data_IF_613228433129
#
_entry.id   IF_613228433129
#
_cell.length_a   1.000
_cell.length_b   1.000
_cell.length_c   1.000
_cell.angle_alpha   90.00
_cell.angle_beta   90.00
_cell.angle_gamma   90.00
#
_symmetry.space_group_name_H-M   'P 1'
#
loop_
_entity.id
_entity.type
_entity.pdbx_description
1 polymer ?
#
# COMPACT_ATOMS: atom_id res chain seq x y z
N UNK A 1 -21.04 -19.18 -4.09
CA UNK A 1 -19.90 -18.08 -5.10
C UNK A 1 -21.06 -17.46 -6.17
N UNK A 2 -20.76 -16.81 -6.23
CA UNK A 2 -21.14 -15.66 -7.52
C UNK A 2 -20.28 -15.83 -9.01
N UNK A 3 -20.35 -15.71 -10.30
CA UNK A 3 -20.07 -16.49 -11.20
C UNK A 3 -18.69 -15.56 -11.67
N UNK A 4 -18.70 -14.38 -12.45
CA UNK A 4 -17.69 -13.76 -12.99
C UNK A 4 -17.53 -12.09 -12.87
N UNK A 5 -16.49 -11.44 -12.30
CA UNK A 5 -16.46 -10.45 -11.83
C UNK A 5 -15.50 -9.65 -12.87
N UNK A 6 -15.30 -8.57 -13.09
CA UNK A 6 -14.27 -7.86 -14.23
C UNK A 6 -14.16 -6.63 -13.18
N UNK A 7 -12.96 -5.94 -12.85
CA UNK A 7 -12.32 -5.00 -12.28
C UNK A 7 -11.45 -4.31 -13.41
N UNK A 8 -11.77 -3.27 -13.19
CA UNK A 8 -11.67 -2.23 -14.27
C UNK A 8 -10.27 -1.28 -13.73
N UNK A 9 -9.17 -1.63 -14.27
CA UNK A 9 -7.96 -0.81 -13.19
C UNK A 9 -7.10 -1.51 -12.44
N UNK A 10 -5.76 -1.46 -12.87
CA UNK A 10 -4.52 -2.63 -11.64
C UNK A 10 -3.60 -1.83 -10.95
N UNK A 11 -4.19 -0.70 -10.37
CA UNK A 11 -3.49 0.05 -9.73
C UNK A 11 -3.85 -0.69 -8.46
N UNK A 12 -3.50 -0.19 -7.12
CA UNK A 12 -3.68 -0.17 -5.61
C UNK A 12 -4.91 -0.39 -5.25
N UNK A 13 -5.92 0.24 -5.59
CA UNK A 13 -7.75 0.11 -5.56
C UNK A 13 -8.16 -1.14 -6.54
N UNK A 14 -8.02 -1.36 -7.71
CA UNK A 14 -8.10 -2.35 -8.69
C UNK A 14 -7.82 -3.59 -8.17
N UNK A 15 -6.51 -3.83 -7.52
CA UNK A 15 -6.10 -4.77 -6.54
C UNK A 15 -6.43 -5.47 -5.91
N UNK A 16 -7.18 -4.29 -4.81
CA UNK A 16 -7.79 -4.63 -3.28
C UNK A 16 -9.03 -5.03 -3.86
N UNK A 17 -9.38 -3.97 -4.60
CA UNK A 17 -11.21 -4.89 -4.67
C UNK A 17 -11.62 -6.52 -5.35
N UNK A 18 -9.98 -6.77 -6.27
CA UNK A 18 -9.72 -7.83 -6.70
C UNK A 18 -9.67 -9.18 -5.73
N UNK A 19 -8.66 -8.76 -4.60
CA UNK A 19 -8.69 -9.61 -3.76
C UNK A 19 -10.11 -9.78 -2.75
N UNK A 20 -10.64 -8.64 -2.23
CA UNK A 20 -12.06 -8.34 -1.85
C UNK A 20 -13.01 -9.34 -2.24
N UNK A 21 -13.09 -9.13 -3.70
CA UNK A 21 -14.22 -10.04 -4.61
C UNK A 21 -13.45 -11.41 -4.74
N UNK A 22 -12.60 -12.02 -4.70
CA UNK A 22 -12.04 -12.78 -4.47
C UNK A 22 -12.66 -14.54 -3.47
N UNK A 23 -13.30 -14.00 -3.04
CA UNK A 23 -14.27 -14.51 -1.31
C UNK A 23 -15.42 -14.69 -1.67
N UNK A 24 -15.95 -13.53 -2.76
CA UNK A 24 -17.48 -13.90 -2.98
C UNK A 24 -17.75 -14.47 -4.72
N UNK A 25 -16.66 -14.17 -5.57
CA UNK A 25 -16.79 -14.64 -6.87
C UNK A 25 -16.10 -16.13 -7.28
N UNK A 26 -16.29 -16.96 -8.58
CA UNK A 26 -15.26 -17.50 -8.72
C UNK A 26 -14.42 -17.44 -9.52
N UNK A 27 -14.62 -16.15 -10.63
CA UNK A 27 -13.71 -15.89 -11.63
C UNK A 27 -13.44 -14.24 -11.58
N UNK A 28 -12.33 -13.94 -11.38
CA UNK A 28 -11.81 -12.29 -11.09
C UNK A 28 -11.15 -12.03 -11.91
N UNK A 29 -11.76 -11.11 -13.23
CA UNK A 29 -10.92 -10.27 -14.68
C UNK A 29 -10.65 -9.52 -14.31
N UNK A 30 -9.12 -8.96 -13.86
CA UNK A 30 -8.84 -7.73 -13.66
C UNK A 30 -8.47 -7.68 -15.14
N UNK A 31 -8.32 -6.00 -15.36
CA UNK A 31 -7.99 -5.49 -16.83
C UNK A 31 -7.53 -4.01 -16.57
N UNK A 32 -6.21 -4.04 -17.15
CA UNK A 32 -5.06 -2.94 -17.37
C UNK A 32 -4.84 -2.30 -18.01
N UNK A 33 -4.81 -1.29 -18.57
CA UNK A 33 -4.55 -0.40 -20.12
C UNK A 33 -2.98 -0.76 -20.08
N UNK A 34 -2.34 0.15 -19.04
CA UNK A 34 -0.84 -0.10 -19.44
C UNK A 34 0.04 -1.24 -18.73
N UNK A 35 0.73 -1.83 -19.89
CA UNK A 35 2.16 -2.48 -18.81
C UNK A 35 2.54 -2.52 -17.51
N UNK A 36 2.48 -3.70 -16.60
CA UNK A 36 3.33 -3.23 -15.21
C UNK A 36 4.95 -3.48 -15.59
N UNK A 37 5.44 -2.36 -15.03
CA UNK A 37 6.78 -2.86 -14.96
C UNK A 37 7.82 -3.36 -13.66
N UNK A 38 8.80 -4.00 -14.05
CA UNK A 38 9.70 -4.32 -13.16
C UNK A 38 10.45 -3.84 -12.40
N UNK A 39 10.77 -3.67 -10.74
CA UNK A 39 11.68 -3.48 -10.03
C UNK A 39 11.12 -1.98 -9.73
N UNK A 40 11.74 -0.63 -9.69
CA UNK A 40 11.26 0.71 -9.45
C UNK A 40 11.05 1.28 -10.19
N UNK A 41 10.80 0.95 -11.37
CA UNK A 41 10.45 1.96 -12.21
C UNK A 41 8.82 2.19 -12.14
N UNK A 42 8.52 3.56 -12.56
CA UNK A 42 7.66 4.16 -12.52
C UNK A 42 6.42 3.74 -13.88
N UNK A 43 5.06 3.20 -13.72
CA UNK A 43 4.48 2.83 -14.78
C UNK A 43 4.13 4.71 -15.00
N UNK A 44 3.52 4.39 -16.58
CA UNK A 44 3.00 5.72 -17.21
C UNK A 44 1.66 6.21 -16.26
N UNK A 45 0.56 5.24 -16.24
CA UNK A 45 -0.41 5.61 -15.68
C UNK A 45 -0.63 6.05 -14.29
N UNK A 46 0.65 6.33 -13.42
CA UNK A 46 0.51 6.11 -11.96
C UNK A 46 1.87 7.13 -11.90
N UNK A 47 1.61 8.46 -11.93
CA UNK A 47 2.79 9.36 -11.90
C UNK A 47 2.88 10.00 -10.73
N UNK A 48 1.96 9.44 -9.46
CA UNK A 48 2.08 9.73 -8.35
C UNK A 48 3.11 8.86 -7.78
N UNK A 49 3.26 7.75 -8.24
CA UNK A 49 4.42 6.91 -7.58
C UNK A 49 5.63 7.24 -7.46
N UNK A 50 6.20 8.81 -7.99
CA UNK A 50 7.18 9.57 -7.47
C UNK A 50 6.79 10.19 -5.84
N UNK A 51 6.10 10.67 -5.85
CA UNK A 51 5.99 11.15 -4.68
C UNK A 51 5.95 10.15 -3.52
N UNK A 52 6.53 10.70 -2.10
CA UNK A 52 6.22 10.23 -0.96
C UNK A 52 5.38 9.70 -0.42
N UNK A 53 5.00 8.40 -0.07
CA UNK A 53 4.08 7.89 0.51
C UNK A 53 4.20 7.12 1.28
N UNK A 54 3.32 7.37 2.47
CA UNK A 54 3.62 5.98 3.97
C UNK A 54 2.23 5.54 4.36
N UNK A 55 2.53 4.47 4.76
CA UNK A 55 1.46 3.87 4.80
C UNK A 55 1.04 3.71 6.42
N UNK A 56 -0.26 4.12 6.89
CA UNK A 56 -0.46 4.55 8.13
C UNK A 56 -0.99 2.91 8.64
N UNK A 57 -1.14 2.87 10.28
CA UNK A 57 -0.98 2.00 10.81
C UNK A 57 -2.26 0.84 11.08
N UNK A 58 -3.36 1.25 10.42
CA UNK A 58 -5.11 1.04 9.96
C UNK A 58 -5.14 0.80 8.70
N UNK A 59 -4.09 0.83 7.93
CA UNK A 59 -4.35 0.92 6.23
C UNK A 59 -3.13 -0.22 6.27
N UNK A 60 -2.80 -0.47 6.85
CA UNK A 60 -1.12 -1.10 7.27
C UNK A 60 -2.10 -2.99 7.97
N UNK A 61 -2.66 -2.72 8.87
CA UNK A 61 -3.72 -3.90 9.56
C UNK A 61 -4.66 -4.22 8.36
N UNK A 62 -4.89 -3.53 7.74
CA UNK A 62 -6.35 -4.03 6.95
C UNK A 62 -5.25 -5.29 5.41
N UNK A 63 -4.66 -4.13 5.07
CA UNK A 63 -3.71 -5.08 4.08
C UNK A 63 -2.95 -6.13 4.22
N UNK A 64 -2.38 -5.97 5.88
CA UNK A 64 -2.02 -7.22 6.44
C UNK A 64 -2.91 -8.36 6.66
N UNK A 65 -4.22 -8.01 6.62
CA UNK A 65 -5.37 -9.41 7.06
C UNK A 65 -5.50 -9.81 5.48
N UNK A 66 -5.32 -9.54 4.46
CA UNK A 66 -5.84 -9.37 3.05
C UNK A 66 -4.24 -10.04 2.41
N UNK A 67 -2.84 -9.82 2.81
CA UNK A 67 -2.15 -10.07 2.19
C UNK A 67 -0.68 -10.20 3.62
N UNK A 68 -1.04 -11.57 4.16
CA UNK A 68 -0.33 -11.61 5.10
C UNK A 68 0.95 -11.35 5.26
N UNK A 69 1.69 -12.34 3.95
CA UNK A 69 2.98 -11.72 3.75
C UNK A 69 3.55 -10.22 2.94
N UNK A 70 2.39 -9.42 2.32
CA UNK A 70 2.97 -8.41 1.82
C UNK A 70 3.93 -7.39 2.68
N UNK A 71 3.99 -7.54 4.46
CA UNK A 71 4.81 -6.24 5.13
C UNK A 71 6.52 -7.25 5.15
N UNK A 72 6.67 -8.72 5.34
CA UNK A 72 8.00 -9.27 4.64
C UNK A 72 8.37 -8.84 3.18
N UNK A 73 7.56 -9.12 2.49
CA UNK A 73 8.06 -8.89 1.13
C UNK A 73 8.44 -7.29 0.73
N UNK A 74 7.57 -6.12 0.96
CA UNK A 74 7.95 -4.92 0.88
C UNK A 74 9.44 -5.04 1.82
N UNK A 75 9.18 -4.97 3.46
CA UNK A 75 10.84 -4.60 3.88
C UNK A 75 12.08 -5.67 2.87
N UNK A 76 11.87 -6.54 2.47
CA UNK A 76 13.00 -7.71 1.69
C UNK A 76 13.19 -6.87 0.36
N UNK A 77 12.42 -5.92 -0.48
CA UNK A 77 12.34 -5.18 -1.24
C UNK A 77 12.90 -3.61 -0.87
N UNK A 78 13.62 -3.27 0.53
CA UNK A 78 14.16 -2.09 0.99
C UNK A 78 12.88 -1.06 1.24
N UNK A 79 11.52 -1.69 1.58
CA UNK A 79 10.82 -0.55 2.16
C UNK A 79 11.29 -0.21 4.19
N UNK A 80 11.07 0.90 4.16
CA UNK A 80 11.42 1.45 5.50
C UNK A 80 10.40 1.13 6.22
N UNK A 81 10.55 0.65 7.69
CA UNK A 81 9.44 0.30 8.96
C UNK A 81 9.55 1.58 9.87
N UNK A 82 8.43 2.34 9.74
CA UNK A 82 8.94 3.60 10.95
C UNK A 82 8.55 3.62 11.92
N UNK A 83 8.58 4.01 12.86
CA UNK A 83 8.26 4.09 14.15
C UNK A 83 8.02 5.73 14.40
N UNK A 84 7.25 6.29 14.33
CA UNK A 84 6.41 7.78 14.29
C UNK A 84 6.82 8.18 15.61
N UNK A 85 7.11 8.06 16.85
CA UNK A 85 7.36 8.45 17.78
C UNK A 85 9.01 8.42 17.88
N UNK A 86 9.59 7.57 17.70
CA UNK A 86 11.19 7.27 18.14
C UNK A 86 12.10 8.14 16.43
N UNK A 87 11.34 7.55 15.10
CA UNK A 87 11.75 7.43 13.89
C UNK A 87 12.11 8.99 13.61
N UNK A 88 10.89 9.73 13.71
CA UNK A 88 10.07 11.58 13.06
C UNK A 88 10.39 12.34 14.39
N UNK A 89 11.25 13.12 13.85
CA UNK A 89 11.06 15.37 14.47
C UNK A 89 9.94 15.92 13.55
N UNK A 90 9.21 16.47 14.48
CA UNK A 90 8.19 17.77 14.23
C UNK A 90 9.19 18.63 14.47
N UNK A 91 8.76 20.11 13.70
CA UNK A 91 9.30 21.07 13.77
C UNK A 91 8.12 22.15 13.59
N UNK A 92 7.59 22.70 14.45
CA UNK A 92 6.07 23.23 15.01
C UNK A 92 6.86 24.79 14.88
N UNK A 93 5.93 26.05 14.23
CA UNK A 93 5.99 27.58 15.08
C UNK A 93 6.95 27.78 15.86
N UNK A 94 6.28 27.20 17.37
CA UNK A 94 7.00 27.34 18.60
C UNK A 94 8.07 26.36 19.03
N UNK A 95 9.32 25.63 17.52
CA UNK A 95 10.11 25.19 18.16
C UNK A 95 10.43 23.70 17.59
N UNK A 96 10.97 22.73 18.20
CA UNK A 96 10.95 21.35 17.82
C UNK A 96 9.91 20.67 18.71
N UNK A 97 8.99 19.88 18.29
CA UNK A 97 8.18 18.77 19.32
C UNK A 97 8.90 18.35 20.32
N UNK A 98 8.50 17.64 21.59
CA UNK A 98 9.28 17.09 22.23
C UNK A 98 8.92 15.84 21.74
N UNK A 99 9.47 14.69 22.25
CA UNK A 99 9.37 13.47 21.70
C UNK A 99 8.35 12.65 22.90
N UNK A 100 7.26 12.16 22.79
CA UNK A 100 6.30 12.11 23.63
C UNK A 100 6.19 10.44 24.64
N UNK A 101 7.44 9.89 24.03
CA UNK A 101 7.84 8.41 24.62
C UNK A 101 8.76 9.41 25.94
N UNK A 102 8.13 8.94 26.67
CA UNK A 102 8.72 9.02 28.31
C UNK A 102 9.08 7.44 28.69
N UNK A 103 10.27 6.85 29.00
CA UNK A 103 10.46 5.40 28.85
C UNK A 103 10.28 5.54 30.54
#
# INVERSE_FOLDING_TARGET
MLGKVIVIGGSIAGLLAARVLSDYFEEIILIEKDNYVEGDKVRNGVPQANHVHILLVKGREILQDFFPELEKDLVKKGANKIDFLNDSRYRLPSGWAQNLIQE
#
